data_IF_102799944568
#
_entry.id   IF_102799944568
#
_cell.length_a   1.000
_cell.length_b   1.000
_cell.length_c   1.000
_cell.angle_alpha   90.00
_cell.angle_beta   90.00
_cell.angle_gamma   90.00
#
_symmetry.space_group_name_H-M   'P 1'
#
loop_
_entity.id
_entity.type
_entity.pdbx_description
1 polymer ?
#
# COMPACT_ATOMS: atom_id res chain seq x y z
N UNK A 1 4.88 -56.82 40.55
CA UNK A 1 5.53 -57.80 40.84
C UNK A 1 7.40 -56.22 39.76
N UNK A 2 8.55 -56.41 40.88
CA UNK A 2 9.42 -55.99 40.78
C UNK A 2 10.15 -56.51 39.76
N UNK A 3 11.21 -55.64 39.24
CA UNK A 3 12.46 -56.21 38.18
C UNK A 3 12.84 -55.25 37.06
N UNK A 4 13.57 -54.11 37.25
CA UNK A 4 15.21 -53.82 37.40
C UNK A 4 16.10 -54.74 36.60
N UNK A 5 15.97 -54.19 36.04
CA UNK A 5 17.93 -54.73 35.76
C UNK A 5 18.11 -54.08 33.90
N UNK A 6 19.48 -52.76 34.65
CA UNK A 6 20.34 -52.30 33.53
C UNK A 6 21.59 -53.54 33.16
N UNK A 7 22.55 -53.50 32.89
CA UNK A 7 23.22 -52.58 31.86
C UNK A 7 23.43 -53.75 30.33
N UNK A 8 24.56 -52.81 29.34
CA UNK A 8 25.49 -53.31 29.19
C UNK A 8 26.08 -52.28 27.97
N UNK A 9 27.68 -51.69 28.83
CA UNK A 9 28.39 -50.82 27.88
C UNK A 9 29.20 -51.71 26.70
N UNK A 10 29.39 -51.47 25.62
CA UNK A 10 30.14 -51.41 24.44
C UNK A 10 30.91 -50.13 24.04
N UNK A 11 32.41 -50.03 24.74
CA UNK A 11 33.35 -48.96 23.87
C UNK A 11 33.68 -49.84 22.55
N UNK A 12 33.65 -48.70 21.50
CA UNK A 12 34.29 -49.23 20.31
C UNK A 12 35.50 -47.93 19.59
N UNK A 13 36.70 -48.13 19.42
CA UNK A 13 37.34 -47.29 19.29
C UNK A 13 37.41 -46.40 18.00
N UNK A 14 37.76 -45.08 18.11
CA UNK A 14 38.90 -44.11 16.90
C UNK A 14 38.88 -44.91 15.12
N UNK A 15 38.50 -43.77 14.49
CA UNK A 15 38.83 -43.81 13.29
C UNK A 15 38.97 -42.42 13.01
N UNK A 16 40.00 -42.01 13.04
CA UNK A 16 40.83 -40.90 12.37
C UNK A 16 40.69 -40.46 11.12
N UNK A 17 39.80 -39.36 10.06
CA UNK A 17 39.71 -39.29 9.26
C UNK A 17 40.10 -37.44 9.16
N UNK A 18 40.87 -36.90 9.13
CA UNK A 18 41.28 -35.41 8.99
C UNK A 18 40.37 -35.36 7.94
N UNK A 19 39.37 -34.32 7.99
CA UNK A 19 38.78 -33.43 6.78
C UNK A 19 38.87 -31.94 7.42
N UNK A 20 40.06 -31.39 7.05
CA UNK A 20 40.11 -30.47 6.96
C UNK A 20 38.94 -29.21 6.77
N UNK A 21 38.06 -29.08 7.61
CA UNK A 21 37.07 -28.18 7.59
C UNK A 21 37.35 -26.58 7.96
N UNK A 22 37.79 -26.23 7.06
CA UNK A 22 38.20 -24.37 7.12
C UNK A 22 36.70 -23.78 8.01
N UNK A 23 36.54 -23.40 9.19
CA UNK A 23 35.53 -22.91 9.33
C UNK A 23 36.00 -21.62 9.49
N UNK A 24 36.58 -20.88 8.57
CA UNK A 24 36.03 -19.18 8.22
C UNK A 24 35.14 -18.69 9.48
N UNK A 25 35.31 -18.46 10.65
CA UNK A 25 34.80 -17.83 11.18
C UNK A 25 35.14 -16.40 10.81
N UNK A 26 33.89 -15.94 10.05
CA UNK A 26 33.47 -14.55 10.12
C UNK A 26 32.56 -14.02 11.42
N UNK A 27 33.57 -13.59 12.53
CA UNK A 27 32.71 -12.49 13.02
C UNK A 27 32.08 -11.67 13.05
N UNK A 28 30.93 -12.15 12.44
CA UNK A 28 29.84 -11.14 12.58
C UNK A 28 29.96 -10.62 13.58
N UNK A 29 30.50 -9.40 13.29
CA UNK A 29 29.63 -7.95 14.58
C UNK A 29 28.72 -7.80 14.44
N UNK A 30 27.98 -8.18 15.78
CA UNK A 30 26.47 -7.86 15.32
C UNK A 30 26.16 -6.50 15.00
N UNK A 31 26.07 -5.95 13.86
CA UNK A 31 25.46 -4.50 14.01
C UNK A 31 23.77 -4.80 14.43
N UNK A 32 23.52 -4.08 15.45
CA UNK A 32 22.52 -4.04 15.77
C UNK A 32 21.68 -2.93 14.74
N UNK A 33 20.78 -4.37 13.88
CA UNK A 33 19.71 -3.81 13.24
C UNK A 33 19.21 -2.97 13.02
N UNK A 34 19.64 -1.98 11.86
CA UNK A 34 19.20 -0.23 12.07
C UNK A 34 17.75 -0.61 10.86
N UNK A 35 16.82 -0.99 11.47
CA UNK A 35 15.80 -1.24 10.67
C UNK A 35 15.66 -0.03 9.55
N UNK A 36 15.56 -0.30 8.02
CA UNK A 36 15.47 0.23 7.20
C UNK A 36 14.38 0.27 6.81
N UNK A 37 14.07 1.32 5.80
CA UNK A 37 12.75 1.56 4.96
C UNK A 37 12.42 0.53 3.86
N UNK A 38 11.98 0.25 3.61
CA UNK A 38 11.40 -0.99 2.64
C UNK A 38 10.50 -0.49 1.47
N UNK A 39 10.38 -0.78 0.78
CA UNK A 39 9.53 -0.84 -0.56
C UNK A 39 9.20 -1.88 -1.46
N UNK A 40 8.07 -2.39 -1.93
CA UNK A 40 7.74 -3.18 -2.87
C UNK A 40 6.09 -2.87 -3.88
N UNK A 41 6.42 -3.42 -4.60
CA UNK A 41 5.42 -3.13 -5.69
C UNK A 41 4.76 -4.56 -6.75
N UNK A 42 3.79 -4.18 -6.65
CA UNK A 42 2.76 -5.50 -7.24
C UNK A 42 1.96 -5.11 -8.06
N UNK A 43 1.46 -6.00 -9.08
CA UNK A 43 0.62 -5.67 -9.88
C UNK A 43 -0.12 -7.15 -10.22
N UNK A 44 -1.55 -6.67 -10.48
CA UNK A 44 -2.56 -7.99 -10.13
C UNK A 44 -3.00 -7.62 -11.46
N UNK A 45 -2.86 -8.80 -12.71
CA UNK A 45 -3.88 -8.65 -13.65
C UNK A 45 -4.96 -9.56 -13.77
N UNK A 46 -6.56 -9.56 -13.87
CA UNK A 46 -7.50 -10.25 -13.53
C UNK A 46 -8.56 -10.33 -14.82
N UNK A 47 -8.26 -11.10 -15.99
CA UNK A 47 -9.58 -11.27 -17.00
C UNK A 47 -11.13 -11.31 -16.53
N UNK A 48 -11.95 -10.20 -16.38
CA UNK A 48 -13.61 -10.50 -16.25
C UNK A 48 -14.13 -10.97 -16.79
N UNK A 49 -14.99 -11.67 -16.34
CA UNK A 49 -16.25 -12.39 -17.43
C UNK A 49 -17.17 -11.64 -18.17
N UNK A 50 -16.97 -10.35 -18.39
CA UNK A 50 -17.40 -8.68 -19.49
C UNK A 50 -16.16 -8.85 -19.82
N UNK A 51 -15.60 -9.60 -20.44
CA UNK A 51 -14.05 -9.32 -21.25
C UNK A 51 -13.48 -8.33 -21.16
N UNK A 52 -13.44 -7.86 -19.99
CA UNK A 52 -12.73 -6.56 -19.52
C UNK A 52 -11.21 -7.16 -18.76
N UNK A 53 -10.33 -6.25 -18.57
CA UNK A 53 -9.60 -6.13 -17.86
C UNK A 53 -9.50 -5.75 -16.11
N UNK A 54 -9.44 -6.48 -14.92
CA UNK A 54 -9.22 -5.69 -13.81
C UNK A 54 -7.20 -5.55 -13.66
N UNK A 55 -6.94 -4.33 -13.44
CA UNK A 55 -5.48 -4.29 -13.33
C UNK A 55 -5.25 -3.31 -11.67
N UNK A 56 -5.17 -4.24 -11.03
CA UNK A 56 -4.55 -3.81 -9.65
C UNK A 56 -3.33 -3.92 -9.10
N UNK A 57 -2.67 -2.05 -8.58
CA UNK A 57 -1.44 -1.93 -8.51
C UNK A 57 -1.49 -1.77 -6.90
N UNK A 58 -0.55 -2.63 -5.90
CA UNK A 58 -0.28 -2.29 -5.02
C UNK A 58 0.92 -2.02 -4.93
N UNK A 59 1.48 -0.80 -3.83
CA UNK A 59 2.61 0.00 -3.50
C UNK A 59 2.56 -0.21 -2.41
N UNK A 60 4.36 -0.25 -1.08
CA UNK A 60 3.81 -0.63 -0.02
C UNK A 60 4.93 0.24 0.33
N UNK A 61 5.29 1.34 0.96
CA UNK A 61 6.36 1.36 1.73
C UNK A 61 6.72 1.65 2.95
N UNK A 62 7.30 1.30 3.50
CA UNK A 62 7.64 1.15 5.12
C UNK A 62 8.71 1.69 5.85
N UNK A 63 8.03 2.98 6.96
CA UNK A 63 9.15 3.66 8.00
C UNK A 63 9.60 3.04 8.84
N UNK A 64 10.75 2.81 9.27
CA UNK A 64 11.00 2.81 10.48
C UNK A 64 11.18 4.00 11.77
N UNK A 65 10.77 3.35 12.78
CA UNK A 65 10.77 4.60 13.89
C UNK A 65 11.62 5.60 13.98
N UNK A 66 12.03 6.98 13.56
CA UNK A 66 12.97 7.70 13.69
C UNK A 66 13.21 7.99 15.14
N UNK A 67 13.84 8.00 15.41
CA UNK A 67 14.66 8.16 17.12
C UNK A 67 14.96 9.91 17.09
N UNK A 68 15.58 10.00 15.71
CA UNK A 68 15.88 11.45 15.51
C UNK A 68 15.18 12.31 14.70
N UNK A 69 15.40 13.53 15.00
CA UNK A 69 15.08 14.92 13.81
C UNK A 69 15.17 15.48 12.74
N UNK A 70 16.14 14.48 12.70
CA UNK A 70 17.68 14.58 11.78
C UNK A 70 17.55 13.65 11.06
N UNK A 71 16.61 12.20 10.66
CA UNK A 71 16.95 11.41 9.70
C UNK A 71 16.25 11.40 8.08
N UNK A 72 16.89 12.09 7.24
CA UNK A 72 16.33 12.18 5.86
C UNK A 72 16.03 10.86 5.39
N UNK A 73 14.46 10.64 5.43
CA UNK A 73 13.62 10.10 4.60
C UNK A 73 14.58 9.55 3.05
N UNK A 74 14.88 8.21 2.76
CA UNK A 74 15.59 7.96 1.12
C UNK A 74 14.05 7.68 0.78
N UNK A 75 13.55 6.75 0.68
CA UNK A 75 12.44 5.94 0.37
C UNK A 75 11.29 6.21 0.67
N UNK A 76 10.87 6.64 1.94
CA UNK A 76 9.79 6.87 2.46
C UNK A 76 8.81 8.37 2.00
N UNK A 77 8.05 8.82 1.70
CA UNK A 77 8.07 10.10 1.51
C UNK A 77 7.62 10.93 2.54
N UNK A 78 8.13 12.14 2.95
CA UNK A 78 8.87 12.85 4.01
C UNK A 78 7.15 13.36 4.31
N UNK A 79 6.42 14.18 3.34
CA UNK A 79 5.36 15.14 3.24
C UNK A 79 4.58 13.85 4.49
N UNK A 80 3.97 12.40 4.18
CA UNK A 80 3.67 11.61 4.87
C UNK A 80 3.88 11.31 6.34
N UNK A 81 5.45 11.32 6.14
CA UNK A 81 5.73 10.62 7.40
C UNK A 81 5.72 12.24 8.50
N UNK A 82 5.84 13.62 7.87
CA UNK A 82 5.43 14.79 8.43
C UNK A 82 3.74 14.80 8.92
N UNK A 83 2.66 14.38 7.95
CA UNK A 83 1.53 14.59 8.32
C UNK A 83 1.01 13.58 9.31
N UNK A 84 1.64 12.54 9.25
CA UNK A 84 1.19 11.41 10.34
C UNK A 84 1.68 11.83 11.74
N UNK A 85 2.82 12.22 12.00
CA UNK A 85 3.42 12.70 13.16
C UNK A 85 2.91 14.33 13.25
N UNK A 86 2.45 15.33 12.80
CA UNK A 86 1.91 16.48 13.20
C UNK A 86 0.42 15.96 13.84
N UNK A 87 -0.61 15.22 12.87
CA UNK A 87 -1.83 15.34 13.46
C UNK A 87 -2.13 13.85 14.24
N UNK A 88 -1.21 12.98 14.50
CA UNK A 88 -0.95 12.13 15.47
C UNK A 88 -1.93 10.88 14.85
N UNK A 89 -1.88 10.58 13.80
CA UNK A 89 -3.04 9.63 12.84
C UNK A 89 -2.49 8.23 13.57
N UNK A 90 -3.56 7.85 13.71
CA UNK A 90 -2.97 5.86 13.85
C UNK A 90 -3.16 5.41 12.93
N UNK A 91 -4.56 5.51 11.91
CA UNK A 91 -4.54 5.24 10.76
C UNK A 91 -5.53 6.06 10.42
N UNK A 92 -5.20 6.34 8.59
CA UNK A 92 -6.27 6.79 7.48
C UNK A 92 -5.99 6.48 6.15
N UNK A 93 -7.35 6.42 5.65
CA UNK A 93 -7.42 6.11 4.00
C UNK A 93 -8.01 7.14 3.53
N UNK A 94 -7.28 7.55 2.65
CA UNK A 94 -7.99 7.82 1.43
C UNK A 94 -7.85 8.01 0.44
N UNK A 95 -9.50 7.62 -0.20
CA UNK A 95 -9.76 7.03 -2.05
C UNK A 95 -10.24 8.19 -3.00
N UNK A 96 -9.97 8.54 -4.03
CA UNK A 96 -10.93 8.45 -5.25
C UNK A 96 -10.79 7.94 -5.86
N UNK A 97 -12.43 8.07 -6.59
CA UNK A 97 -12.87 7.47 -7.27
C UNK A 97 -13.96 7.36 -8.13
N UNK A 98 -13.77 7.14 -9.71
CA UNK A 98 -14.51 7.22 -10.89
C UNK A 98 -14.74 6.21 -11.10
N UNK A 99 -16.03 5.67 -11.73
CA UNK A 99 -17.47 4.84 -11.83
C UNK A 99 -17.99 4.08 -10.73
N UNK A 100 -18.81 2.83 -11.15
CA UNK A 100 -19.20 2.31 -9.84
C UNK A 100 -19.00 0.75 -10.63
N UNK A 101 -18.20 0.31 -8.96
CA UNK A 101 -18.16 -1.43 -8.94
C UNK A 101 -19.06 -2.33 -9.48
N UNK A 102 -19.23 -2.88 -10.54
CA UNK A 102 -20.20 -4.14 -11.11
C UNK A 102 -20.00 -5.04 -10.36
N UNK A 103 -20.47 -4.98 -8.92
CA UNK A 103 -20.62 -6.72 -8.02
C UNK A 103 -20.85 -7.99 -8.84
N UNK A 104 -22.03 -7.51 -9.91
CA UNK A 104 -22.35 -8.94 -10.21
C UNK A 104 -20.99 -9.48 -11.27
N UNK A 105 -20.45 -8.63 -12.33
CA UNK A 105 -19.15 -8.86 -12.98
C UNK A 105 -17.86 -9.21 -12.31
N UNK A 106 -17.61 -7.97 -11.42
CA UNK A 106 -16.20 -7.84 -11.04
C UNK A 106 -15.67 -8.56 -9.45
N UNK A 107 -16.79 -8.97 -9.09
CA UNK A 107 -16.61 -10.01 -7.95
C UNK A 107 -17.37 -8.92 -6.56
N UNK A 108 -17.25 -9.46 -5.68
CA UNK A 108 -18.14 -8.54 -4.06
C UNK A 108 -17.27 -9.32 -2.79
N UNK A 109 -16.98 -10.10 -2.86
CA UNK A 109 -17.09 -11.44 -1.70
C UNK A 109 -15.73 -11.87 -1.65
N UNK A 110 -14.30 -11.80 -2.36
CA UNK A 110 -12.91 -12.08 -3.11
C UNK A 110 -12.21 -10.92 -2.02
N UNK A 111 -11.15 -11.56 -1.04
CA UNK A 111 -10.54 -9.88 -0.54
C UNK A 111 -9.99 -9.10 -1.12
N UNK A 112 -9.76 -8.62 -2.78
CA UNK A 112 -9.14 -8.31 -3.46
C UNK A 112 -10.65 -7.42 -4.21
N UNK A 113 -11.90 -7.78 -4.22
CA UNK A 113 -12.76 -6.91 -4.98
C UNK A 113 -13.24 -6.25 -3.63
N UNK A 114 -13.52 -6.85 -2.51
CA UNK A 114 -14.15 -5.70 -1.44
C UNK A 114 -13.52 -4.65 -0.57
N UNK A 115 -11.60 -5.26 -0.79
CA UNK A 115 -11.06 -3.43 -0.28
C UNK A 115 -10.66 -3.08 -1.02
N UNK A 116 -11.31 -3.26 -2.71
CA UNK A 116 -10.65 -2.13 -4.28
C UNK A 116 -12.00 -1.71 -4.24
N UNK A 117 -13.65 -2.00 -3.84
CA UNK A 117 -14.67 -1.26 -3.76
C UNK A 117 -15.03 -0.45 -3.31
N UNK A 118 -14.17 1.38 -3.94
CA UNK A 118 -14.51 2.36 -3.11
C UNK A 118 -16.00 3.10 -3.47
N UNK A 119 -16.54 4.08 -2.99
CA UNK A 119 -18.00 4.99 -3.41
C UNK A 119 -16.96 5.83 -4.56
N UNK A 120 -18.00 6.40 -5.31
CA UNK A 120 -17.59 7.49 -6.34
C UNK A 120 -17.11 8.46 -5.30
N UNK A 121 -16.30 9.57 -5.99
CA UNK A 121 -15.58 10.51 -5.55
C UNK A 121 -14.72 10.72 -4.30
N UNK A 122 -14.71 11.33 -3.45
CA UNK A 122 -13.63 11.24 -2.36
C UNK A 122 -14.04 10.52 -1.07
N UNK A 123 -13.59 9.57 -0.56
CA UNK A 123 -14.08 8.78 0.99
C UNK A 123 -12.68 9.33 1.76
N UNK A 124 -13.11 9.60 3.10
CA UNK A 124 -11.87 10.03 3.99
C UNK A 124 -12.15 9.51 5.16
N UNK A 125 -11.53 8.71 5.92
CA UNK A 125 -11.12 8.24 7.29
C UNK A 125 -10.23 8.41 8.19
N UNK A 126 -10.23 8.66 9.30
CA UNK A 126 -8.72 8.67 9.89
C UNK A 126 -9.17 8.14 11.47
N UNK A 127 -8.10 7.63 12.15
CA UNK A 127 -8.46 7.31 13.41
C UNK A 127 -6.83 8.08 14.26
N UNK A 128 -7.46 8.78 15.14
CA UNK A 128 -6.62 9.63 15.87
C UNK A 128 -5.97 9.28 17.37
N UNK A 129 -4.73 9.64 17.75
CA UNK A 129 -4.47 9.51 18.59
C UNK A 129 -4.10 10.89 19.46
N UNK A 130 -5.38 11.41 19.64
CA UNK A 130 -5.06 12.21 20.46
C UNK A 130 -6.51 12.26 21.59
N UNK A 131 -6.21 13.31 22.37
CA UNK A 131 -7.58 13.65 23.50
C UNK A 131 -8.95 14.08 22.82
N UNK A 132 -9.71 13.13 22.57
CA UNK A 132 -11.42 13.55 22.44
C UNK A 132 -11.27 15.15 21.65
N UNK A 133 -11.49 15.88 22.76
CA UNK A 133 -11.70 17.25 22.49
C UNK A 133 -10.92 18.14 21.59
N UNK A 134 -9.47 17.34 21.16
CA UNK A 134 -8.97 18.10 20.11
C UNK A 134 -9.57 17.05 18.42
N UNK A 135 -10.09 16.15 18.85
CA UNK A 135 -9.99 15.74 17.40
C UNK A 135 -10.76 16.40 15.99
N UNK A 136 -11.88 16.85 16.50
CA UNK A 136 -12.53 18.08 15.43
C UNK A 136 -11.54 19.27 15.00
N UNK A 137 -10.76 19.25 15.67
CA UNK A 137 -9.53 20.61 15.22
C UNK A 137 -8.74 19.92 14.64
N UNK A 138 -7.85 18.58 14.89
CA UNK A 138 -7.42 17.68 13.99
C UNK A 138 -7.83 17.10 12.87
N UNK A 139 -8.95 16.97 12.56
CA UNK A 139 -9.34 16.83 10.83
C UNK A 139 -9.79 18.19 10.51
N UNK A 140 -10.27 18.80 10.71
CA UNK A 140 -9.95 20.07 10.18
C UNK A 140 -8.81 20.75 9.54
N UNK A 141 -7.82 20.21 10.15
CA UNK A 141 -6.39 20.60 9.60
C UNK A 141 -5.99 19.35 8.99
N UNK A 142 -6.30 18.53 9.07
CA UNK A 142 -5.96 17.49 8.11
C UNK A 142 -6.30 17.47 6.75
N UNK A 143 -8.13 17.76 6.99
CA UNK A 143 -8.51 17.84 5.53
C UNK A 143 -7.73 18.89 4.78
N UNK A 144 -7.71 20.57 5.42
CA UNK A 144 -7.07 21.05 4.68
C UNK A 144 -6.11 21.03 4.09
N UNK A 145 -4.99 19.88 5.45
CA UNK A 145 -3.51 19.79 4.61
C UNK A 145 -3.65 19.11 3.64
N UNK A 146 -4.69 17.89 3.60
CA UNK A 146 -4.46 17.04 2.30
C UNK A 146 -4.94 17.59 0.97
N UNK A 147 -6.45 18.78 1.03
CA UNK A 147 -6.65 19.43 0.00
C UNK A 147 -5.52 20.26 -0.98
N UNK A 148 -4.24 20.76 -0.16
CA UNK A 148 -3.28 20.85 -0.63
C UNK A 148 -2.12 20.15 -1.42
N UNK A 149 -2.25 18.87 -0.13
CA UNK A 149 -1.53 17.87 -1.20
C UNK A 149 -2.02 16.85 -2.41
N UNK A 150 -3.26 16.72 -2.12
CA UNK A 150 -3.79 16.13 -3.47
C UNK A 150 -4.83 17.07 -4.60
N UNK A 151 -4.60 18.79 -4.37
CA UNK A 151 -5.20 19.47 -5.05
C UNK A 151 -6.93 18.96 -5.37
N UNK A 152 -7.04 18.65 -4.38
CA UNK A 152 -9.12 18.60 -4.13
C UNK A 152 -9.68 19.24 -3.10
N UNK A 153 -11.11 19.27 -3.41
CA UNK A 153 -12.05 19.95 -2.23
C UNK A 153 -12.29 19.40 -1.47
N UNK A 154 -11.08 18.11 -0.74
CA UNK A 154 -11.21 17.59 0.61
C UNK A 154 -11.57 18.57 1.95
N UNK A 155 -11.44 19.79 1.79
CA UNK A 155 -11.52 21.07 3.15
C UNK A 155 -12.95 20.73 3.05
N UNK A 156 -13.43 20.92 2.30
CA UNK A 156 -15.55 20.77 2.41
C UNK A 156 -15.81 19.72 3.24
N UNK A 157 -14.95 19.03 4.03
CA UNK A 157 -15.12 17.74 5.09
C UNK A 157 -14.99 18.00 5.89
N UNK A 158 -14.54 19.73 6.30
CA UNK A 158 -14.26 20.31 7.69
C UNK A 158 -16.28 20.56 8.26
N UNK A 159 -16.50 20.28 7.35
CA UNK A 159 -18.35 20.44 8.11
C UNK A 159 -18.88 19.55 8.95
N UNK A 160 -19.52 19.78 9.80
CA UNK A 160 -20.49 18.55 10.46
C UNK A 160 -21.24 18.27 10.37
N UNK A 161 -22.15 18.51 8.84
CA UNK A 161 -22.93 17.78 7.58
C UNK A 161 -22.13 17.20 7.14
N UNK A 162 -20.93 17.06 6.79
CA UNK A 162 -20.07 16.44 5.67
C UNK A 162 -19.42 15.18 6.49
N UNK A 163 -19.40 14.82 8.01
CA UNK A 163 -18.63 13.81 8.39
C UNK A 163 -18.92 13.28 9.21
N UNK A 164 -19.25 11.87 9.70
CA UNK A 164 -19.93 11.12 10.99
C UNK A 164 -18.66 11.05 12.00
N UNK A 165 -19.10 10.51 13.39
CA UNK A 165 -18.60 10.21 14.44
C UNK A 165 -19.33 9.08 14.88
N UNK A 166 -18.08 8.11 14.25
CA UNK A 166 -18.76 6.31 14.77
C UNK A 166 -18.70 6.43 15.99
N UNK A 167 -19.22 6.22 17.14
CA UNK A 167 -18.82 5.74 18.37
C UNK A 167 -18.41 4.27 18.50
N UNK A 168 -18.83 3.66 17.29
CA UNK A 168 -18.55 1.92 17.00
C UNK A 168 -17.92 2.31 15.60
N UNK A 169 -16.92 0.83 15.75
CA UNK A 169 -16.07 0.72 14.71
C UNK A 169 -15.50 -0.51 14.26
N UNK A 170 -14.99 -0.81 13.68
CA UNK A 170 -14.24 -2.05 13.58
C UNK A 170 -13.06 -1.68 13.13
N UNK A 171 -11.88 -1.72 13.72
CA UNK A 171 -11.81 -1.80 15.19
C UNK A 171 -12.13 -1.34 16.17
N UNK A 172 -12.55 -1.46 17.32
CA UNK A 172 -13.06 -0.35 17.98
C UNK A 172 -11.73 1.16 18.44
N UNK A 173 -12.32 1.99 18.06
CA UNK A 173 -11.84 3.20 17.85
C UNK A 173 -12.76 4.38 18.92
N UNK A 174 -12.68 4.22 19.86
CA UNK A 174 -13.59 5.16 21.08
C UNK A 174 -14.08 6.57 20.95
N UNK A 175 -14.85 6.79 19.85
CA UNK A 175 -14.83 8.34 19.10
C UNK A 175 -13.79 8.67 18.65
N UNK A 176 -12.68 8.23 18.44
CA UNK A 176 -11.23 8.65 17.80
C UNK A 176 -11.79 8.76 16.24
N UNK A 177 -12.39 8.57 15.86
CA UNK A 177 -12.70 8.08 13.85
C UNK A 177 -13.26 9.49 13.99
N UNK A 178 -12.86 9.75 12.36
CA UNK A 178 -13.76 10.54 11.56
C UNK A 178 -13.98 10.09 10.24
N UNK A 179 -15.42 10.07 9.58
CA UNK A 179 -15.66 9.49 8.57
C UNK A 179 -15.67 10.55 7.40
N UNK A 180 -15.85 11.06 6.16
CA UNK A 180 -16.21 11.80 5.63
C UNK A 180 -16.39 11.47 4.10
N UNK A 181 -17.37 12.53 3.27
CA UNK A 181 -17.34 11.68 1.95
C UNK A 181 -18.08 12.90 1.36
N UNK A 182 -17.14 12.99 -0.31
CA UNK A 182 -17.31 14.31 -1.09
C UNK A 182 -17.76 13.13 -2.45
N UNK A 183 -19.68 12.34 -2.34
CA UNK A 183 -19.38 11.60 -3.28
C UNK A 183 -19.47 12.36 -4.89
N UNK A 184 -19.57 14.20 -4.77
CA UNK A 184 -19.76 15.03 -6.04
C UNK A 184 -18.22 15.57 -6.20
N UNK A 185 -17.18 15.32 -5.81
CA UNK A 185 -16.01 15.71 -6.21
C UNK A 185 -15.80 14.64 -7.60
N UNK A 186 -14.95 16.11 -8.23
CA UNK A 186 -14.63 15.01 -9.52
C UNK A 186 -13.73 14.44 -9.43
N UNK A 187 -13.06 13.16 -9.92
CA UNK A 187 -11.72 12.65 -9.91
C UNK A 187 -11.06 13.31 -11.16
N UNK A 188 -10.20 13.50 -11.26
CA UNK A 188 -9.31 14.20 -12.20
C UNK A 188 -8.14 13.50 -12.88
N UNK A 189 -7.43 13.77 -13.80
CA UNK A 189 -5.99 12.47 -14.18
C UNK A 189 -5.09 13.55 -13.63
N UNK A 190 -5.46 14.98 -12.85
CA UNK A 190 -4.17 15.56 -12.17
C UNK A 190 -3.86 14.68 -10.68
N UNK A 191 -5.39 14.14 -9.92
CA UNK A 191 -5.15 13.72 -9.00
C UNK A 191 -4.24 12.74 -9.00
N UNK A 192 -3.73 12.29 -9.78
CA UNK A 192 -2.45 10.54 -9.84
C UNK A 192 -1.22 11.80 -9.74
N UNK A 193 -1.13 12.69 -10.17
CA UNK A 193 0.33 13.10 -10.38
C UNK A 193 0.65 13.44 -8.36
N UNK A 194 -0.11 13.91 -7.82
CA UNK A 194 0.27 14.16 -6.55
C UNK A 194 0.86 12.34 -5.65
N UNK A 195 -0.53 11.78 -6.14
CA UNK A 195 -0.63 10.29 -5.51
C UNK A 195 1.07 9.62 -6.24
N UNK A 196 1.03 10.00 -7.64
CA UNK A 196 2.44 9.22 -8.01
C UNK A 196 3.75 9.89 -7.45
N UNK A 197 3.83 11.48 -7.02
CA UNK A 197 5.18 11.69 -6.52
C UNK A 197 5.19 11.23 -4.96
N UNK A 198 4.90 10.44 -4.41
CA UNK A 198 4.60 9.88 -2.90
C UNK A 198 5.62 8.23 -3.12
N UNK A 199 5.34 7.82 -4.80
CA UNK A 199 6.57 6.87 -4.74
C UNK A 199 8.22 7.15 -4.85
N UNK A 200 8.96 6.13 -4.49
CA UNK A 200 10.04 6.66 -4.34
C UNK A 200 10.58 6.88 -6.21
N UNK A 201 10.67 6.14 -6.98
CA UNK A 201 10.21 6.38 -8.30
C UNK A 201 9.47 7.15 -9.10
N UNK A 202 8.14 7.73 -8.78
CA UNK A 202 7.10 8.20 -9.36
C UNK A 202 6.36 7.41 -9.93
N UNK A 203 6.27 7.62 -11.75
CA UNK A 203 6.35 7.12 -13.02
C UNK A 203 7.31 6.63 -13.62
N UNK A 204 8.70 6.81 -13.21
CA UNK A 204 9.75 6.85 -14.03
C UNK A 204 10.50 5.41 -13.93
N UNK A 205 10.38 4.33 -13.19
CA UNK A 205 10.59 3.10 -12.79
C UNK A 205 9.42 2.14 -12.42
N UNK A 206 10.10 0.80 -12.59
CA UNK A 206 8.82 -0.34 -12.00
C UNK A 206 7.83 -0.38 -12.73
N UNK A 207 6.79 -0.48 -12.43
CA UNK A 207 5.23 -0.83 -12.98
C UNK A 207 4.51 0.21 -12.90
N UNK A 208 5.16 1.41 -11.85
CA UNK A 208 4.58 2.89 -12.39
C UNK A 208 4.74 3.48 -13.66
N UNK A 209 5.56 2.94 -14.46
CA UNK A 209 5.85 3.28 -15.83
C UNK A 209 4.00 3.33 -16.42
N UNK A 210 3.37 2.13 -16.26
CA UNK A 210 1.83 1.41 -16.87
C UNK A 210 0.92 2.85 -16.54
N UNK A 211 1.04 3.46 -15.07
CA UNK A 211 0.17 4.51 -14.66
C UNK A 211 -0.11 5.51 -15.92
N UNK A 212 -0.01 5.23 -16.90
CA UNK A 212 -0.45 6.26 -18.09
C UNK A 212 -1.91 6.95 -17.72
N UNK A 213 -1.69 8.23 -17.79
CA UNK A 213 -3.33 9.09 -17.54
C UNK A 213 -4.05 8.53 -18.56
N UNK A 214 -3.93 9.23 -19.87
CA UNK A 214 -5.07 8.77 -20.67
C UNK A 214 -5.59 7.21 -21.00
N UNK A 215 -4.91 6.33 -20.74
CA UNK A 215 -5.23 4.97 -20.81
C UNK A 215 -5.91 4.70 -19.52
N UNK A 216 -5.11 5.03 -18.50
CA UNK A 216 -6.12 4.64 -17.04
C UNK A 216 -7.88 5.64 -16.84
N UNK A 217 -7.65 6.60 -17.04
CA UNK A 217 -8.84 7.47 -17.11
C UNK A 217 -10.19 7.02 -18.47
N UNK A 218 -9.29 6.48 -19.18
CA UNK A 218 -10.18 5.55 -20.06
C UNK A 218 -11.41 4.26 -19.92
N UNK A 219 -10.52 4.05 -18.55
CA UNK A 219 -11.23 2.67 -17.68
C UNK A 219 -12.69 3.18 -17.60
N UNK A 220 -13.54 1.79 -17.60
CA UNK A 220 -14.72 1.90 -16.71
C UNK A 220 -15.01 1.69 -14.93
N UNK A 221 -13.66 1.87 -14.08
CA UNK A 221 -13.62 1.98 -13.42
C UNK A 221 -12.49 2.64 -12.98
N UNK A 222 -12.13 3.57 -11.63
CA UNK A 222 -10.96 3.69 -11.38
C UNK A 222 -10.85 4.02 -10.05
N UNK A 223 -9.94 3.59 -9.43
CA UNK A 223 -10.35 3.87 -7.56
C UNK A 223 -8.47 3.51 -7.38
N UNK A 224 -8.03 5.10 -6.63
CA UNK A 224 -6.76 5.35 -6.24
C UNK A 224 -7.02 5.63 -5.20
N UNK A 225 -6.30 4.69 -3.98
CA UNK A 225 -6.47 5.05 -2.06
C UNK A 225 -5.01 5.04 -1.91
N UNK A 226 -5.07 5.79 -0.59
CA UNK A 226 -3.90 5.62 0.37
C UNK A 226 -4.40 5.35 1.48
N UNK A 227 -3.84 4.02 1.75
CA UNK A 227 -3.99 3.68 3.29
C UNK A 227 -2.76 3.88 4.35
N UNK A 228 -2.73 4.74 5.44
CA UNK A 228 -1.89 4.77 6.18
C UNK A 228 -2.04 4.07 7.71
N UNK A 229 -0.86 3.12 8.08
CA UNK A 229 -0.97 2.59 9.19
C UNK A 229 0.12 3.34 10.17
N UNK A 230 -0.04 3.61 11.35
CA UNK A 230 1.04 3.86 11.94
C UNK A 230 0.72 3.29 13.38
N UNK A 231 1.63 2.32 13.55
CA UNK A 231 2.08 1.53 15.16
C UNK A 231 2.38 2.11 16.29
N UNK A 232 1.51 2.29 17.41
CA UNK A 232 1.97 3.31 18.43
C UNK A 232 2.23 1.84 19.75
N UNK A 233 3.10 2.18 20.53
CA UNK A 233 3.80 0.90 21.75
C UNK A 233 2.58 0.71 22.81
N UNK A 234 2.11 -0.53 22.65
CA UNK A 234 1.92 -1.36 23.92
C UNK A 234 2.86 -1.44 24.90
N UNK A 235 3.27 -0.89 25.99
CA UNK A 235 3.49 -1.16 27.13
C UNK A 235 4.90 -1.87 27.47
N UNK A 236 5.89 -2.17 26.21
CA UNK A 236 6.92 -2.98 26.06
C UNK A 236 7.69 -1.96 25.30
N UNK A 237 7.57 -1.14 25.02
CA UNK A 237 8.76 -0.31 24.08
C UNK A 237 8.70 -0.11 22.75
N UNK A 238 8.14 -0.76 22.43
CA UNK A 238 8.43 -0.81 20.63
C UNK A 238 7.91 0.58 19.70
N UNK A 239 8.84 1.03 19.76
CA UNK A 239 9.25 2.09 18.62
C UNK A 239 8.09 1.95 17.14
N UNK A 240 7.52 3.27 16.98
CA UNK A 240 6.60 3.82 16.09
C UNK A 240 6.96 3.68 14.59
N UNK A 241 6.79 2.56 13.80
CA UNK A 241 6.72 2.35 12.24
C UNK A 241 5.39 2.87 11.70
N UNK A 242 5.49 3.61 10.56
CA UNK A 242 4.70 4.14 9.43
C UNK A 242 4.83 3.02 8.38
N UNK A 243 3.07 2.10 8.23
CA UNK A 243 3.23 1.87 6.89
C UNK A 243 1.92 2.58 5.70
N UNK A 244 2.97 2.80 4.69
CA UNK A 244 1.87 3.46 3.82
C UNK A 244 1.45 2.09 2.85
N UNK A 245 0.29 2.17 2.47
CA UNK A 245 -0.19 1.35 1.29
C UNK A 245 -0.93 2.13 0.40
N UNK A 246 -0.38 2.18 -1.12
CA UNK A 246 -0.44 2.72 -2.09
C UNK A 246 -1.42 1.80 -3.43
N UNK A 247 -2.63 2.25 -3.47
CA UNK A 247 -3.17 1.21 -4.62
C UNK A 247 -3.89 2.42 -5.72
N UNK A 248 -3.82 1.16 -6.89
CA UNK A 248 -4.76 1.88 -8.04
C UNK A 248 -5.84 0.47 -8.56
N UNK A 249 -6.94 0.64 -8.48
CA UNK A 249 -7.78 -0.37 -9.48
C UNK A 249 -8.19 0.09 -10.66
N UNK A 250 -7.78 -0.18 -11.95
CA UNK A 250 -8.75 0.29 -12.73
C UNK A 250 -9.40 -1.21 -13.60
N UNK A 251 -10.25 -0.59 -14.36
CA UNK A 251 -10.70 -1.87 -14.82
C UNK A 251 -10.98 -1.31 -16.42
N UNK A 252 -10.30 -2.11 -17.64
CA UNK A 252 -9.35 -1.64 -18.55
C UNK A 252 -10.49 -2.43 -20.02
N UNK A 253 -10.94 -2.16 -21.13
CA UNK A 253 -11.33 -3.12 -22.31
C UNK A 253 -10.12 -3.15 -23.04
N UNK A 254 -9.45 -4.41 -23.42
CA UNK A 254 -8.58 -4.62 -24.06
C UNK A 254 -8.89 -3.98 -25.48
N UNK A 255 -7.24 -3.27 -26.06
CA UNK A 255 -8.11 -2.92 -27.83
C UNK A 255 -8.25 -4.28 -28.50
N UNK A 256 -9.45 -4.89 -28.94
CA UNK A 256 -9.23 -5.93 -29.83
C UNK A 256 -8.62 -5.41 -31.22
N UNK A 257 -7.71 -5.01 -31.78
CA UNK A 257 -7.66 -5.10 -33.10
C UNK A 257 -7.54 -5.57 -33.86
N UNK A 258 -7.88 -6.78 -33.33
CA UNK A 258 -7.85 -8.28 -34.04
C UNK A 258 -9.35 -9.47 -33.65
N UNK A 259 -10.26 -8.42 -33.76
CA UNK A 259 -11.54 -9.22 -34.21
C UNK A 259 -12.28 -9.35 -35.68
N UNK A 260 -11.50 -9.31 -36.61
CA UNK A 260 -11.75 -10.01 -37.79
C UNK A 260 -12.82 -11.13 -37.54
N UNK A 261 -13.74 -10.91 -37.60
CA UNK A 261 -15.33 -11.62 -38.06
C UNK A 261 -14.34 -13.66 -38.04
N UNK A 262 -14.55 -13.60 -36.68
CA UNK A 262 -14.72 -15.13 -35.93
C UNK A 262 -16.44 -15.66 -35.39
N UNK A 263 -16.51 -16.17 -36.32
CA UNK A 263 -17.99 -16.96 -36.20
C UNK A 263 -18.30 -17.37 -35.30
N UNK A 264 -20.08 -16.82 -34.81
CA UNK A 264 -20.50 -16.71 -33.51
C UNK A 264 -20.35 -18.40 -32.95
N UNK A 265 -19.15 -18.77 -32.82
CA UNK A 265 -19.29 -20.07 -32.18
C UNK A 265 -18.69 -20.61 -31.21
N UNK A 266 -17.55 -19.10 -30.48
CA UNK A 266 -17.22 -19.83 -29.15
C UNK A 266 -17.36 -18.45 -28.43
N UNK A 267 -18.27 -18.95 -27.63
CA UNK A 267 -18.56 -17.75 -26.18
C UNK A 267 -17.63 -17.86 -25.28
N UNK A 268 -16.18 -18.22 -25.33
CA UNK A 268 -15.44 -18.20 -24.10
C UNK A 268 -14.30 -18.06 -24.24
N UNK A 269 -13.59 -17.07 -25.90
CA UNK A 269 -11.92 -16.84 -25.39
C UNK A 269 -12.28 -15.25 -25.34
N UNK A 270 -11.41 -15.22 -24.53
CA UNK A 270 -10.80 -13.90 -23.63
C UNK A 270 -9.56 -13.14 -24.63
N UNK A 271 -10.38 -11.64 -25.53
CA UNK A 271 -9.52 -11.24 -26.16
C UNK A 271 -7.82 -11.57 -25.95
N UNK A 272 -7.09 -11.66 -26.76
CA UNK A 272 -5.79 -11.33 -26.49
C UNK A 272 -5.12 -10.07 -26.21
N UNK A 273 -4.22 -10.18 -24.86
CA UNK A 273 -3.66 -9.06 -25.02
C UNK A 273 -2.76 -8.61 -24.20
N UNK A 274 -1.58 -7.19 -23.98
CA UNK A 274 -0.48 -7.64 -23.94
C UNK A 274 -0.49 -6.20 -22.75
N UNK A 275 0.49 -6.72 -21.77
CA UNK A 275 0.90 -4.85 -21.45
C UNK A 275 0.70 -3.95 -22.23
N UNK A 276 1.83 -3.35 -22.96
CA UNK A 276 1.69 -2.28 -23.90
C UNK A 276 0.67 -2.19 -24.76
N UNK A 277 -0.19 -3.22 -24.94
CA UNK A 277 -1.47 -2.94 -25.70
C UNK A 277 -2.68 -1.75 -24.51
N UNK A 278 -2.70 -2.58 -23.86
CA UNK A 278 -3.54 -2.04 -22.48
C UNK A 278 -2.71 -0.48 -21.98
N UNK A 279 -1.78 -0.43 -21.77
CA UNK A 279 -1.65 0.44 -20.68
C UNK A 279 -0.47 1.56 -21.92
N UNK A 280 0.09 1.47 -23.22
CA UNK A 280 0.75 2.14 -24.02
C UNK A 280 1.90 2.40 -23.55
N UNK A 281 2.36 1.24 -22.28
CA UNK A 281 3.87 1.35 -21.97
C UNK A 281 4.23 0.04 -21.88
N UNK A 282 5.49 -0.11 -21.70
CA UNK A 282 6.32 -1.47 -20.97
C UNK A 282 7.27 -0.96 -19.96
N UNK A 283 6.91 -2.01 -18.69
CA UNK A 283 7.87 -1.96 -17.36
C UNK A 283 9.32 -2.11 -18.17
N UNK A 284 10.06 -1.18 -17.36
CA UNK A 284 11.20 -1.18 -17.55
C UNK A 284 12.13 -0.21 -16.46
N UNK A 285 13.39 -0.91 -16.88
CA UNK A 285 13.93 -0.18 -15.29
C UNK A 285 13.96 -0.81 -13.45
N UNK A 286 14.88 -0.66 -12.92
CA UNK A 286 14.51 -0.76 -11.50
C UNK A 286 14.53 0.29 -11.31
N UNK A 287 13.47 0.56 -10.29
CA UNK A 287 13.84 1.36 -9.24
C UNK A 287 15.08 1.61 -8.39
N UNK A 288 15.77 2.69 -8.74
CA UNK A 288 17.50 2.60 -8.16
C UNK A 288 17.54 3.63 -7.08
N UNK A 289 16.87 3.42 -5.78
CA UNK A 289 16.90 4.15 -4.76
C UNK A 289 18.45 4.82 -4.63
N UNK A 290 19.27 5.60 -4.35
CA UNK A 290 20.50 5.65 -3.97
C UNK A 290 20.13 5.65 -2.02
N UNK A 291 20.61 4.58 -1.28
CA UNK A 291 20.85 4.06 -0.05
C UNK A 291 22.24 5.22 0.02
N UNK A 292 22.03 5.93 0.57
CA UNK A 292 23.04 7.01 1.37
C UNK A 292 23.38 6.79 3.00
N UNK A 293 24.03 5.80 3.53
CA UNK A 293 24.42 5.07 4.67
C UNK A 293 24.96 6.61 5.16
N UNK A 294 23.95 6.86 6.24
CA UNK A 294 24.12 8.02 7.37
C UNK A 294 25.16 7.15 8.42
N UNK A 295 26.94 7.79 7.72
CA UNK A 295 27.84 7.12 8.67
C UNK A 295 28.10 8.74 10.12
N UNK A 296 27.42 7.57 11.08
CA UNK A 296 27.08 8.13 12.32
C UNK A 296 28.93 8.48 12.44
N UNK A 297 29.38 9.91 12.22
CA UNK A 297 30.65 10.36 13.10
C UNK A 297 30.83 10.11 14.46
N UNK A 298 31.99 9.87 15.41
CA UNK A 298 32.33 10.08 16.32
C UNK A 298 31.73 11.34 16.77
#
# INVERSE_FOLDING_TARGET
>A
MVLLQRPHILLLLIGTHQFLQCWIAFGSVNEEGQKQEEFSEELLLKPLPDHKLLAHFHFQSSAPPSTSNGCHHHLFPKAISQLVQKFRIKEMELSFTQGRWNYESWGGFDPISSSNAKPPGVELWAVFDVPQHHIDASWKNLTHTLSGLFCASINFLESTATYSTPEWSFPPASGNVRYGTLPCEAVCTENLTPWLKLLPCRDKAGIALLLDRPSLYRGFYHSQQLHLTSTGSSSEGIDWGIILEQTLTVVLQPNSEMAIEVHASEKHIQPSWSLSSIFGKQVSGRCSCKVQQCVSSP
#
